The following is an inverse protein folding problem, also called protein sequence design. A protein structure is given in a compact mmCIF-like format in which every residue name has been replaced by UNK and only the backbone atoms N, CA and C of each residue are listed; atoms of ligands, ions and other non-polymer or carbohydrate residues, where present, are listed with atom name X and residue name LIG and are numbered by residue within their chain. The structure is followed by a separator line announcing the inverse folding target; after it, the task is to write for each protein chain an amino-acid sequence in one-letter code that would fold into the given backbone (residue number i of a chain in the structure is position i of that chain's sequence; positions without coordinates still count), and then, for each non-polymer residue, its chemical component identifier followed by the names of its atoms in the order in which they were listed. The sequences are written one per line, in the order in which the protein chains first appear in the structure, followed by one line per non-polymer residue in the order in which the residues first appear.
data_IF_928205998862
#
_entry.id   IF_928205998862
#
_cell.length_a   1.000
_cell.length_b   1.000
_cell.length_c   1.000
_cell.angle_alpha   90.00
_cell.angle_beta   90.00
_cell.angle_gamma   90.00
#
_symmetry.space_group_name_H-M   'P 1'
#
loop_
_entity.id
_entity.type
_entity.pdbx_description
1 polymer ?
#
# COMPACT_ATOMS: atom_id res chain seq x y z
N UNK A 1 7.26 -66.24 41.69
CA UNK A 1 6.61 -65.73 40.39
C UNK A 1 7.05 -64.13 40.81
N UNK A 2 7.53 -63.61 40.04
CA UNK A 2 8.12 -62.25 39.54
C UNK A 2 8.12 -61.84 38.07
N UNK A 3 7.56 -60.34 38.30
CA UNK A 3 7.22 -59.82 37.30
C UNK A 3 8.54 -58.70 36.88
N UNK A 4 8.57 -58.23 35.94
CA UNK A 4 8.75 -57.00 35.41
C UNK A 4 8.69 -57.03 33.53
N UNK A 5 8.68 -55.94 32.77
CA UNK A 5 7.83 -54.97 32.81
C UNK A 5 7.02 -54.30 31.56
N UNK A 6 6.27 -53.59 31.20
CA UNK A 6 5.80 -53.14 29.81
C UNK A 6 6.69 -52.71 28.25
N UNK A 7 5.97 -52.57 27.75
CA UNK A 7 6.10 -51.75 26.51
C UNK A 7 6.74 -50.72 26.22
N UNK A 8 7.83 -50.62 25.78
CA UNK A 8 8.97 -48.67 25.27
C UNK A 8 7.65 -48.59 24.07
N UNK A 9 7.01 -47.62 24.62
CA UNK A 9 5.61 -46.68 23.50
C UNK A 9 7.10 -45.95 22.46
N UNK A 10 6.71 -46.59 21.45
CA UNK A 10 7.37 -45.05 20.28
C UNK A 10 6.64 -44.22 19.96
N UNK A 11 7.02 -42.27 20.79
CA UNK A 11 6.28 -41.65 20.60
C UNK A 11 6.64 -40.95 19.27
N UNK A 12 5.77 -41.17 18.12
CA UNK A 12 5.91 -40.45 16.46
C UNK A 12 5.39 -39.02 16.89
N UNK A 13 6.81 -38.33 17.39
CA UNK A 13 5.98 -36.69 17.10
C UNK A 13 5.69 -36.40 15.70
N UNK A 14 4.46 -35.89 15.75
CA UNK A 14 4.02 -34.96 14.72
C UNK A 14 4.68 -33.60 14.50
N UNK A 15 6.02 -33.49 14.47
CA UNK A 15 6.15 -32.18 13.99
C UNK A 15 5.27 -31.04 12.80
N UNK A 16 4.43 -30.19 12.91
CA UNK A 16 3.78 -29.36 12.37
C UNK A 16 4.56 -28.49 11.56
N UNK A 17 5.67 -28.49 10.91
CA UNK A 17 5.98 -27.78 10.10
C UNK A 17 4.74 -26.60 9.96
N UNK A 18 5.21 -25.07 10.76
CA UNK A 18 4.74 -23.97 10.51
C UNK A 18 5.45 -23.02 9.37
N UNK A 19 5.00 -23.95 8.22
CA UNK A 19 5.39 -22.78 6.43
C UNK A 19 4.94 -21.37 7.23
N UNK A 20 5.59 -20.43 7.21
CA UNK A 20 5.16 -19.00 7.54
C UNK A 20 4.49 -18.73 6.29
N UNK A 21 3.42 -18.59 6.13
CA UNK A 21 2.98 -17.27 5.05
C UNK A 21 3.66 -16.61 5.24
N UNK A 22 4.25 -16.04 4.42
CA UNK A 22 4.51 -14.16 4.77
C UNK A 22 3.19 -13.81 3.82
N UNK A 23 2.16 -12.91 4.26
CA UNK A 23 1.23 -12.06 3.57
C UNK A 23 1.99 -11.10 2.80
N UNK A 24 2.08 -10.94 1.63
CA UNK A 24 2.80 -9.75 0.82
C UNK A 24 1.50 -8.70 1.00
N UNK A 25 1.58 -7.53 1.26
CA UNK A 25 0.81 -6.35 1.67
C UNK A 25 0.91 -5.80 -0.08
N UNK A 26 0.09 -6.26 -0.33
CA UNK A 26 -0.56 -4.94 -1.51
C UNK A 26 -1.19 -4.31 -1.65
N UNK A 27 -1.12 -3.23 -0.22
CA UNK A 27 -1.79 -2.01 0.02
C UNK A 27 -1.21 -0.82 -0.55
N UNK A 28 -1.57 0.04 -0.92
CA UNK A 28 -0.69 1.53 -1.39
C UNK A 28 -0.24 2.29 -0.59
N UNK A 29 0.40 1.57 0.72
CA UNK A 29 0.95 2.02 1.75
C UNK A 29 2.04 3.09 1.33
N UNK A 30 2.48 4.21 2.02
CA UNK A 30 3.72 5.10 1.98
C UNK A 30 3.54 6.04 2.71
N UNK A 31 5.09 6.15 3.65
CA UNK A 31 5.51 6.95 4.46
C UNK A 31 5.59 8.25 4.38
N UNK A 32 4.96 9.11 5.09
CA UNK A 32 5.12 10.77 4.72
C UNK A 32 6.55 11.18 5.19
N UNK A 33 7.12 11.99 4.68
CA UNK A 33 8.09 12.85 4.68
C UNK A 33 8.28 13.31 6.25
N UNK A 34 8.91 12.93 7.50
CA UNK A 34 8.92 13.16 8.82
C UNK A 34 9.29 15.09 9.00
N UNK A 35 9.09 16.11 7.94
CA UNK A 35 9.14 17.30 7.84
C UNK A 35 7.36 17.81 7.65
N UNK A 36 6.98 17.17 7.29
CA UNK A 36 5.21 17.81 6.44
C UNK A 36 4.24 16.80 7.59
N UNK A 37 3.42 17.22 8.36
CA UNK A 37 2.18 17.25 8.73
C UNK A 37 1.24 16.18 7.96
N UNK A 38 0.35 15.44 8.31
CA UNK A 38 -0.43 14.77 7.21
C UNK A 38 -1.58 15.60 6.58
N UNK A 39 -1.70 16.91 7.37
CA UNK A 39 -2.97 17.26 6.43
C UNK A 39 -1.57 18.27 5.44
N UNK A 40 -0.91 18.92 5.51
CA UNK A 40 -0.20 19.31 4.83
C UNK A 40 0.28 18.57 3.77
N UNK A 41 0.49 17.34 3.42
CA UNK A 41 1.15 16.21 2.55
C UNK A 41 0.06 15.96 2.12
N UNK A 42 -1.53 15.65 2.98
CA UNK A 42 -2.45 15.67 2.23
C UNK A 42 -2.93 16.70 1.23
N UNK A 43 -2.96 17.94 1.56
CA UNK A 43 -3.68 18.85 0.59
C UNK A 43 -2.17 18.94 -0.24
N UNK A 44 -1.14 18.85 -0.08
CA UNK A 44 -0.18 18.40 -1.15
C UNK A 44 -0.42 17.14 -2.01
N UNK A 45 -0.74 16.30 -1.67
CA UNK A 45 -1.35 15.25 -2.38
C UNK A 45 -2.16 15.26 -3.37
N UNK A 46 -3.60 16.00 -2.84
CA UNK A 46 -4.80 16.31 -3.51
C UNK A 46 -4.38 16.88 -4.67
N UNK A 47 -3.47 18.46 -4.32
CA UNK A 47 -3.65 19.59 -5.50
C UNK A 47 -2.53 18.91 -6.37
N UNK A 48 -1.66 18.00 -6.15
CA UNK A 48 -0.63 17.50 -7.39
C UNK A 48 -1.11 16.48 -7.77
N UNK A 49 -1.94 15.58 -7.36
CA UNK A 49 -3.02 14.80 -7.93
C UNK A 49 -3.92 15.16 -8.94
N UNK A 50 -4.48 16.00 -8.90
CA UNK A 50 -5.50 16.42 -9.49
C UNK A 50 -5.12 17.72 -10.64
N UNK A 51 -3.93 18.81 -10.53
CA UNK A 51 -3.92 19.15 -11.52
C UNK A 51 -2.17 18.39 -12.58
N UNK A 52 -1.59 17.52 -12.57
CA UNK A 52 -1.06 17.08 -12.85
C UNK A 52 0.49 17.49 -12.84
N UNK A 53 0.86 17.80 -11.79
CA UNK A 53 2.17 18.87 -11.24
C UNK A 53 3.16 17.97 -11.23
N UNK A 54 3.55 16.80 -11.20
CA UNK A 54 4.21 15.96 -10.36
C UNK A 54 4.79 15.21 -12.28
N UNK A 55 4.10 15.49 -13.26
CA UNK A 55 4.79 15.01 -14.78
C UNK A 55 4.90 16.32 -14.79
N UNK A 56 6.01 16.92 -15.86
CA UNK A 56 6.21 17.52 -17.05
C UNK A 56 6.19 17.41 -18.02
N UNK A 57 6.05 15.97 -18.19
CA UNK A 57 5.48 15.62 -19.32
C UNK A 57 3.57 15.26 -19.66
N UNK A 58 3.51 16.50 -20.07
CA UNK A 58 2.05 16.83 -20.16
C UNK A 58 1.59 15.63 -21.22
N UNK A 59 2.22 14.82 -22.03
CA UNK A 59 1.96 13.80 -22.75
C UNK A 59 1.59 12.19 -21.86
N UNK A 60 2.08 11.86 -20.51
CA UNK A 60 1.75 11.25 -20.03
C UNK A 60 0.26 11.16 -19.21
N UNK A 61 -0.36 12.45 -19.21
CA UNK A 61 -1.70 13.04 -18.97
C UNK A 61 -3.03 13.20 -20.22
N UNK A 62 -1.82 13.35 -21.29
CA UNK A 62 -2.83 13.20 -22.90
C UNK A 62 -3.88 12.33 -22.95
N UNK A 63 -4.83 12.91 -23.17
CA UNK A 63 -6.16 11.90 -23.17
C UNK A 63 -6.82 11.33 -21.70
N UNK A 64 -6.05 11.51 -20.46
CA UNK A 64 -6.70 11.11 -19.46
C UNK A 64 -7.46 12.61 -18.69
N UNK A 65 -8.28 12.10 -18.06
CA UNK A 65 -9.16 13.44 -16.93
C UNK A 65 -8.80 12.52 -15.71
N UNK A 66 -9.03 13.70 -15.04
CA UNK A 66 -8.82 13.43 -13.30
C UNK A 66 -10.10 12.93 -12.96
N UNK A 67 -10.18 11.95 -12.13
CA UNK A 67 -11.20 10.78 -11.23
C UNK A 67 -11.46 11.11 -10.04
N UNK A 68 -9.86 10.78 -8.89
CA UNK A 68 -10.41 11.46 -8.27
C UNK A 68 -9.37 10.72 -7.39
N UNK A 69 -9.15 10.91 -6.22
CA UNK A 69 -7.76 10.43 -4.94
C UNK A 69 -8.43 9.75 -4.09
N UNK A 70 -7.83 8.86 -3.17
CA UNK A 70 -8.17 8.52 -1.89
C UNK A 70 -6.70 9.12 -0.74
N UNK A 71 -7.42 9.47 0.24
CA UNK A 71 -6.45 10.07 1.61
C UNK A 71 -6.66 9.34 2.31
N UNK A 72 -6.12 8.48 2.94
CA UNK A 72 -6.46 7.74 4.37
C UNK A 72 -5.23 7.46 5.50
N UNK A 73 -5.39 8.57 6.30
CA UNK A 73 -3.85 8.52 6.96
C UNK A 73 -4.36 7.23 8.23
N UNK A 74 -2.85 6.65 8.46
CA UNK A 74 -2.95 5.48 9.42
C UNK A 74 -1.69 4.69 9.59
N UNK A 75 -1.80 4.75 11.09
CA UNK A 75 0.34 3.54 10.95
C UNK A 75 -0.41 2.29 10.95
N UNK A 76 -0.27 1.84 9.61
CA UNK A 76 -0.19 0.65 9.19
C UNK A 76 1.07 -0.56 9.68
N UNK A 77 2.11 0.09 10.01
CA UNK A 77 3.46 -0.38 10.59
C UNK A 77 3.50 -0.68 12.11
N UNK A 78 2.33 -0.12 13.13
CA UNK A 78 2.14 -0.03 14.26
C UNK A 78 2.93 0.71 15.14
N UNK A 79 3.42 2.17 14.57
CA UNK A 79 4.58 3.23 15.19
C UNK A 79 3.62 4.25 16.19
N UNK A 80 2.67 4.49 15.59
CA UNK A 80 1.91 5.39 16.55
C UNK A 80 2.16 6.50 16.17
N UNK A 81 3.11 6.73 14.96
CA UNK A 81 3.54 8.41 14.85
C UNK A 81 3.13 9.26 13.54
N UNK A 82 1.72 8.44 13.30
CA UNK A 82 0.93 9.27 12.08
C UNK A 82 1.52 10.26 10.15
N UNK A 83 2.81 9.02 10.50
CA UNK A 83 3.56 9.01 9.50
C UNK A 83 3.12 8.30 7.92
N UNK A 84 2.12 7.73 8.35
CA UNK A 84 1.77 6.67 7.04
C UNK A 84 0.23 7.18 6.93
N UNK A 85 0.28 6.85 5.76
CA UNK A 85 -1.38 7.05 4.26
C UNK A 85 -1.28 5.75 3.75
N UNK A 86 -2.55 5.36 3.16
CA UNK A 86 -3.14 4.56 2.19
C UNK A 86 -3.24 5.53 0.88
N UNK A 87 -2.79 5.43 0.03
CA UNK A 87 -2.94 6.34 -1.32
C UNK A 87 -3.39 5.86 -2.15
N UNK A 88 -4.29 7.17 -2.83
CA UNK A 88 -4.82 6.46 -4.78
C UNK A 88 -4.75 7.84 -5.18
N UNK A 89 -4.08 8.17 -6.68
CA UNK A 89 -4.41 9.08 -7.62
C UNK A 89 -5.03 8.21 -8.60
N UNK A 90 -6.32 8.84 -8.88
CA UNK A 90 -6.60 8.09 -10.26
C UNK A 90 -6.96 8.76 -11.29
N UNK A 91 -6.78 8.45 -12.33
CA UNK A 91 -7.46 9.23 -13.74
C UNK A 91 -8.18 7.87 -14.85
N UNK A 92 -8.65 8.50 -15.54
CA UNK A 92 -9.54 7.88 -16.81
C UNK A 92 -9.83 8.25 -17.92
N UNK A 93 -9.19 7.46 -18.82
CA UNK A 93 -9.15 7.81 -20.07
C UNK A 93 -10.49 8.26 -20.72
N UNK A 94 -10.54 9.64 -21.02
CA UNK A 94 -12.14 10.13 -21.59
C UNK A 94 -12.52 9.92 -23.07
N UNK A 95 -11.18 9.25 -23.65
CA UNK A 95 -11.93 8.52 -25.25
C UNK A 95 -11.82 7.21 -25.39
N UNK A 96 -12.72 6.48 -24.12
CA UNK A 96 -12.81 5.02 -23.69
C UNK A 96 -14.13 4.59 -23.36
N UNK A 97 -14.95 4.03 -23.97
CA UNK A 97 -16.31 3.86 -23.23
C UNK A 97 -16.18 3.46 -22.07
N UNK A 98 -17.47 4.12 -21.76
CA UNK A 98 -18.16 3.87 -20.31
C UNK A 98 -18.65 2.30 -20.07
N UNK A 99 -18.12 1.91 -18.69
CA UNK A 99 -16.79 2.68 -17.73
C UNK A 99 -15.65 2.50 -18.59
N UNK A 100 -15.35 3.59 -18.62
CA UNK A 100 -13.90 3.95 -18.81
C UNK A 100 -13.03 3.51 -17.48
N UNK A 101 -11.70 2.42 -18.62
CA UNK A 101 -10.97 2.12 -17.28
C UNK A 101 -9.55 3.02 -16.49
N UNK A 102 -9.98 2.52 -15.36
CA UNK A 102 -9.26 3.62 -14.18
C UNK A 102 -7.69 3.39 -14.50
N UNK A 103 -6.65 4.66 -14.63
CA UNK A 103 -5.09 4.71 -14.63
C UNK A 103 -4.63 5.39 -13.43
N UNK A 104 -3.89 4.57 -12.25
CA UNK A 104 -3.49 5.21 -11.61
C UNK A 104 -1.62 6.07 -11.36
N UNK A 105 -1.79 7.13 -10.87
CA UNK A 105 -0.32 7.39 -10.67
C UNK A 105 0.33 8.02 -9.23
N UNK A 106 -0.68 6.98 -8.47
CA UNK A 106 0.18 7.08 -7.21
C UNK A 106 1.28 7.27 -6.51
N UNK A 107 1.84 6.31 -6.91
CA UNK A 107 3.34 6.04 -6.73
C UNK A 107 4.58 7.32 -7.23
N UNK A 108 4.05 7.91 -8.33
CA UNK A 108 4.90 8.77 -8.88
C UNK A 108 4.40 10.31 -8.35
N UNK A 109 2.74 10.40 -8.28
CA UNK A 109 2.50 11.84 -6.55
C UNK A 109 3.32 11.61 -5.68
N UNK A 110 3.13 10.19 -5.09
CA UNK A 110 3.54 9.92 -3.89
C UNK A 110 5.08 10.24 -3.74
N UNK A 111 5.92 10.07 -4.65
CA UNK A 111 7.25 10.26 -4.59
C UNK A 111 7.67 11.25 -5.26
N UNK A 112 7.14 12.13 -5.59
CA UNK A 112 7.30 13.69 -6.26
C UNK A 112 7.50 14.36 -5.11
N UNK A 113 6.07 14.32 -3.91
CA UNK A 113 6.58 14.60 -2.57
C UNK A 113 7.14 14.05 -1.31
N UNK A 114 7.95 12.90 -2.18
CA UNK A 114 8.81 12.45 -1.38
C UNK A 114 8.59 11.78 -0.35
N UNK A 115 7.32 11.19 -0.47
CA UNK A 115 6.70 10.16 0.41
C UNK A 115 7.26 8.66 -0.16
N UNK A 116 7.84 7.48 0.48
CA UNK A 116 7.81 6.50 0.08
C UNK A 116 7.06 5.58 0.48
N UNK A 117 7.31 4.30 -0.54
CA UNK A 117 6.48 2.98 -0.48
C UNK A 117 7.14 2.37 1.08
N UNK A 118 5.54 2.13 1.74
CA UNK A 118 6.55 1.32 2.73
C UNK A 118 6.22 -0.60 2.31
#
# INVERSE_FOLDING_TARGET
MRFPAAPLLLRVLLGIAMVGVQAVDNRLLYTIPAKDSIDAFRAAFESTCANGTWTRAHHALRGLSFRGFIFQPGDYAGKHADTEARLVCSWYNASAPDPAPSVTFTTEVAAYLGATKT
#
